data_IF_288639181128
#
_entry.id   IF_288639181128
#
_cell.length_a   1.000
_cell.length_b   1.000
_cell.length_c   1.000
_cell.angle_alpha   90.00
_cell.angle_beta   90.00
_cell.angle_gamma   90.00
#
_symmetry.space_group_name_H-M   'P 1'
#
loop_
_entity.id
_entity.type
_entity.pdbx_description
1 polymer ?
#
# COMPACT_ATOMS: atom_id res chain seq x y z
N UNK A 1 -0.22 12.61 20.77
CA UNK A 1 0.78 12.49 20.27
C UNK A 1 1.50 13.40 19.02
N UNK A 2 2.39 12.84 19.00
CA UNK A 2 3.64 13.78 17.78
C UNK A 2 3.02 13.22 16.69
N UNK A 3 3.21 14.23 15.80
CA UNK A 3 3.27 13.95 14.08
C UNK A 3 4.58 12.25 13.75
N UNK A 4 5.66 12.68 14.64
CA UNK A 4 6.65 11.73 14.50
C UNK A 4 6.02 10.29 14.88
N UNK A 5 4.77 10.50 15.94
CA UNK A 5 4.18 9.11 16.38
C UNK A 5 3.29 8.73 15.54
N UNK A 6 2.57 9.18 14.98
CA UNK A 6 1.73 8.99 13.85
C UNK A 6 2.56 8.62 12.67
N UNK A 7 3.26 9.14 11.94
CA UNK A 7 3.78 8.74 10.87
C UNK A 7 4.66 7.20 10.93
N UNK A 8 5.11 6.82 12.39
CA UNK A 8 5.68 5.77 12.86
C UNK A 8 5.15 4.75 12.88
N UNK A 9 3.49 4.55 13.56
CA UNK A 9 2.72 4.22 13.23
C UNK A 9 1.70 3.84 11.67
N UNK A 10 1.83 4.52 10.87
CA UNK A 10 1.75 4.53 9.58
C UNK A 10 2.27 3.90 9.05
N UNK A 11 3.81 3.61 9.32
CA UNK A 11 5.05 2.73 8.93
C UNK A 11 4.54 1.30 8.80
N UNK A 12 4.32 0.94 10.22
CA UNK A 12 4.43 -0.02 10.89
C UNK A 12 3.16 -0.05 10.52
N UNK A 13 1.86 0.17 10.48
CA UNK A 13 0.66 -0.76 9.55
C UNK A 13 1.07 -0.56 8.37
N UNK A 14 1.42 -0.29 7.47
CA UNK A 14 1.48 -0.48 6.20
C UNK A 14 2.25 -1.52 5.91
N UNK A 15 3.55 -1.32 6.78
CA UNK A 15 4.40 -2.53 6.10
C UNK A 15 3.86 -4.32 6.72
N UNK A 16 3.27 -3.78 7.52
CA UNK A 16 2.48 -5.25 8.46
C UNK A 16 1.59 -6.06 7.09
N UNK A 17 1.02 -5.14 6.58
CA UNK A 17 0.22 -5.25 5.35
C UNK A 17 1.02 -5.91 4.37
N UNK A 18 1.94 -4.89 3.86
CA UNK A 18 2.88 -5.62 2.62
C UNK A 18 3.39 -6.96 2.61
N UNK A 19 4.14 -6.95 4.18
CA UNK A 19 4.84 -8.40 4.28
C UNK A 19 3.55 -9.19 3.96
N UNK A 20 2.61 -9.21 3.88
CA UNK A 20 1.19 -10.54 3.77
C UNK A 20 1.16 -10.46 2.42
N UNK A 21 1.50 -9.74 1.64
CA UNK A 21 1.25 -9.22 0.40
C UNK A 21 2.57 -10.21 -0.47
N UNK A 22 3.90 -9.64 0.19
CA UNK A 22 4.99 -10.67 -0.50
C UNK A 22 4.75 -12.20 0.12
N UNK A 23 4.46 -12.24 1.21
CA UNK A 23 4.46 -13.80 1.69
C UNK A 23 3.32 -14.57 0.44
N UNK A 24 2.24 -13.79 0.00
CA UNK A 24 1.33 -14.34 -0.73
C UNK A 24 1.10 -14.16 -2.00
N UNK A 25 1.12 -13.25 -2.22
CA UNK A 25 0.79 -12.91 -3.82
C UNK A 25 1.11 -13.73 -5.01
N UNK A 26 2.00 -14.30 -5.16
CA UNK A 26 3.17 -15.72 -5.79
C UNK A 26 2.36 -16.71 -5.63
N UNK A 27 1.52 -16.66 -4.55
CA UNK A 27 0.92 -18.32 -3.91
C UNK A 27 -0.61 -18.76 -4.81
N UNK A 28 -1.40 -17.01 -4.50
CA UNK A 28 -2.35 -16.65 -4.78
C UNK A 28 -2.40 -16.80 -6.59
N UNK A 29 -1.69 -15.98 -6.79
CA UNK A 29 -1.55 -16.23 -8.13
C UNK A 29 -1.91 -17.50 -9.27
N UNK A 30 -0.87 -18.63 -8.50
CA UNK A 30 -0.90 -19.72 -8.65
C UNK A 30 -1.48 -20.56 -8.59
N UNK A 31 -2.25 -20.36 -7.12
CA UNK A 31 -3.85 -21.21 -7.61
C UNK A 31 -4.95 -20.40 -8.40
N UNK A 32 -4.56 -19.60 -8.70
CA UNK A 32 -6.08 -18.75 -9.15
C UNK A 32 -6.60 -18.60 -10.50
N UNK A 33 -5.10 -18.53 -10.86
CA UNK A 33 -4.75 -18.02 -12.81
C UNK A 33 -5.25 -18.81 -13.53
N UNK A 34 -5.85 -19.93 -13.41
CA UNK A 34 -6.46 -20.51 -14.29
C UNK A 34 -8.10 -20.78 -14.47
N UNK A 35 -8.11 -20.25 -12.94
CA UNK A 35 -9.88 -20.23 -12.68
C UNK A 35 -10.59 -19.05 -13.09
N UNK A 36 -12.23 -18.90 -14.43
CA UNK A 36 -12.26 -17.94 -14.78
C UNK A 36 -12.94 -17.10 -14.03
N UNK A 37 -13.76 -17.65 -12.43
CA UNK A 37 -14.13 -16.72 -11.61
C UNK A 37 -12.85 -15.32 -11.13
N UNK A 38 -11.44 -15.68 -11.46
CA UNK A 38 -10.67 -14.59 -10.34
C UNK A 38 -10.14 -13.65 -12.11
N UNK A 39 -10.62 -14.07 -12.84
CA UNK A 39 -10.12 -13.19 -13.87
C UNK A 39 -10.33 -11.94 -14.00
N UNK A 40 -11.19 -10.91 -13.79
CA UNK A 40 -11.47 -9.87 -12.96
C UNK A 40 -10.91 -9.48 -11.67
N UNK A 41 -10.34 -10.48 -10.91
CA UNK A 41 -9.71 -10.32 -9.44
C UNK A 41 -7.96 -9.50 -10.13
N UNK A 42 -7.74 -8.47 -8.63
CA UNK A 42 -6.72 -7.43 -9.18
C UNK A 42 -5.26 -7.88 -9.09
N UNK A 43 -4.94 -9.13 -8.45
CA UNK A 43 -3.61 -10.05 -9.17
C UNK A 43 -3.42 -10.72 -9.92
N UNK A 44 -4.89 -11.17 -9.97
CA UNK A 44 -5.08 -12.40 -11.73
C UNK A 44 -5.48 -11.74 -12.46
N UNK A 45 -5.92 -10.41 -12.58
CA UNK A 45 -6.66 -9.80 -14.17
C UNK A 45 -5.44 -9.36 -14.78
N UNK A 46 -5.33 -10.00 -16.24
CA UNK A 46 -4.82 -9.40 -17.16
C UNK A 46 -3.66 -9.38 -17.55
N UNK A 47 -2.47 -10.50 -17.12
CA UNK A 47 -1.21 -10.37 -16.87
C UNK A 47 -0.95 -12.10 -18.04
N UNK A 48 0.42 -11.14 -18.87
CA UNK A 48 0.85 -12.25 -19.93
C UNK A 48 2.34 -12.89 -19.19
N UNK A 49 2.40 -11.68 -17.86
CA UNK A 49 3.73 -12.31 -16.89
C UNK A 49 3.43 -11.77 -15.81
N UNK A 50 3.77 -12.73 -14.65
CA UNK A 50 3.40 -12.56 -13.26
C UNK A 50 5.15 -12.06 -12.68
N UNK A 51 5.02 -10.81 -11.73
CA UNK A 51 6.36 -10.80 -10.92
C UNK A 51 6.83 -11.97 -9.95
N UNK A 52 7.91 -12.53 -9.83
CA UNK A 52 8.53 -13.66 -8.99
C UNK A 52 8.18 -12.77 -7.62
N UNK A 53 8.14 -13.64 -6.55
CA UNK A 53 7.84 -13.28 -5.02
C UNK A 53 9.72 -11.94 -4.68
N UNK A 54 10.97 -12.12 -5.62
CA UNK A 54 11.54 -11.11 -5.41
C UNK A 54 11.24 -9.79 -5.81
N UNK A 55 11.07 -9.94 -7.13
CA UNK A 55 10.31 -8.53 -7.75
C UNK A 55 9.11 -8.01 -7.14
N UNK A 56 8.18 -8.66 -6.42
CA UNK A 56 7.36 -8.13 -5.60
C UNK A 56 8.07 -7.30 -4.37
N UNK A 57 8.85 -8.40 -3.53
CA UNK A 57 9.75 -7.43 -2.54
C UNK A 57 10.80 -6.55 -3.19
N UNK A 58 11.07 -6.24 -4.12
CA UNK A 58 11.80 -5.07 -4.89
C UNK A 58 10.94 -3.87 -4.96
N UNK A 59 9.64 -4.12 -5.41
CA UNK A 59 8.93 -3.10 -5.65
C UNK A 59 8.15 -2.56 -4.06
N UNK A 60 7.59 -3.62 -3.63
CA UNK A 60 7.47 -3.03 -2.13
C UNK A 60 7.94 -2.25 -1.11
N UNK A 61 9.59 -3.09 -1.68
CA UNK A 61 10.89 -1.79 -0.88
C UNK A 61 10.91 -0.57 -1.75
N UNK A 62 11.05 -0.44 -2.75
CA UNK A 62 10.73 0.85 -3.06
C UNK A 62 9.72 2.31 -2.64
N UNK A 63 8.19 1.21 -2.76
CA UNK A 63 7.20 2.66 -1.93
C UNK A 63 7.63 2.09 -0.72
N UNK A 64 7.96 1.27 0.26
CA UNK A 64 8.13 1.96 1.38
C UNK A 64 9.02 2.91 1.55
N UNK A 65 10.42 2.91 0.59
CA UNK A 65 11.40 4.18 0.93
C UNK A 65 10.56 5.39 0.36
N UNK A 66 9.88 5.38 -0.60
CA UNK A 66 9.19 6.49 -1.10
C UNK A 66 8.11 6.98 0.40
N UNK A 67 7.45 6.19 0.69
CA UNK A 67 6.54 6.24 2.11
C UNK A 67 7.52 7.03 2.81
N UNK A 68 8.53 6.20 3.42
CA UNK A 68 9.39 6.82 4.40
C UNK A 68 9.87 8.58 4.11
N UNK A 69 10.28 8.52 2.88
CA UNK A 69 10.81 10.01 2.38
C UNK A 69 9.40 11.03 2.76
N UNK A 70 8.07 10.51 1.79
CA UNK A 70 7.05 11.80 1.89
C UNK A 70 6.47 12.12 3.73
N UNK A 71 6.67 10.80 4.66
CA UNK A 71 6.05 11.12 6.28
C UNK A 71 7.69 11.52 6.94
N UNK A 72 9.00 11.29 6.12
CA UNK A 72 10.09 12.25 7.07
C UNK A 72 9.94 13.61 6.75
N UNK A 73 9.38 14.22 5.50
CA UNK A 73 9.24 15.72 5.29
C UNK A 73 8.07 16.20 5.76
N UNK A 74 6.88 15.43 6.39
CA UNK A 74 6.31 15.22 6.94
C UNK A 74 6.33 15.81 8.51
N UNK A 75 7.32 15.37 8.76
CA UNK A 75 8.11 15.06 10.01
C UNK A 75 8.99 16.61 10.17
N UNK A 76 9.65 16.74 9.33
CA UNK A 76 10.21 17.73 8.92
C UNK A 76 9.76 19.50 8.94
N UNK A 77 8.60 19.02 8.15
CA UNK A 77 8.34 20.56 7.99
C UNK A 77 7.02 20.61 9.48
N UNK A 78 7.02 19.47 10.03
CA UNK A 78 5.87 19.81 11.28
C UNK A 78 4.76 19.63 10.75
N UNK A 79 4.26 19.14 9.43
CA UNK A 79 2.94 19.21 9.10
C UNK A 79 2.20 17.63 9.19
N UNK A 80 1.25 17.93 9.97
CA UNK A 80 0.14 16.84 10.92
C UNK A 80 -1.06 16.44 8.83
N UNK A 81 -0.87 17.73 8.13
CA UNK A 81 -1.63 17.25 6.85
C UNK A 81 -0.95 16.19 6.19
N UNK A 82 0.34 16.39 5.48
CA UNK A 82 1.29 15.14 5.07
C UNK A 82 1.27 14.17 5.21
N UNK A 83 1.07 13.77 6.68
CA UNK A 83 1.45 12.42 7.48
C UNK A 83 -0.02 11.87 7.36
N UNK A 84 -1.29 12.81 7.36
CA UNK A 84 -2.32 12.45 7.68
C UNK A 84 -2.88 12.28 6.18
N UNK A 85 -2.89 13.24 5.07
CA UNK A 85 -2.63 12.17 3.44
C UNK A 85 -2.14 11.29 3.20
N UNK A 86 -0.87 10.88 3.96
CA UNK A 86 -0.28 9.56 3.31
C UNK A 86 -1.18 8.31 4.42
N UNK A 87 -1.66 8.55 5.26
CA UNK A 87 -2.36 7.95 6.31
C UNK A 87 -3.62 7.69 5.54
N UNK A 88 -4.44 8.48 5.05
CA UNK A 88 -5.90 8.46 4.38
C UNK A 88 -5.71 7.27 3.03
N UNK A 89 -4.69 7.81 2.03
CA UNK A 89 -3.97 7.04 1.28
C UNK A 89 -3.77 5.59 1.18
N UNK A 90 -3.03 5.24 2.59
CA UNK A 90 -2.76 4.01 2.73
C UNK A 90 -4.27 3.17 3.62
N UNK A 91 -5.26 4.18 3.93
CA UNK A 91 -6.49 3.80 4.70
C UNK A 91 -7.57 2.91 3.59
N UNK A 92 -7.41 3.88 2.35
CA UNK A 92 -7.89 4.19 0.86
C UNK A 92 -7.74 2.37 0.43
N UNK A 93 -6.01 2.58 -0.11
CA UNK A 93 -5.12 1.19 -0.04
C UNK A 93 -6.16 -0.18 0.52
N UNK A 94 -6.53 -0.37 1.60
CA UNK A 94 -6.68 -1.20 2.60
C UNK A 94 -8.40 -1.41 2.51
N UNK A 95 -8.92 -0.23 1.90
CA UNK A 95 -10.27 -0.57 1.44
C UNK A 95 -10.78 -1.46 0.15
N UNK A 96 -9.25 -1.10 -0.42
CA UNK A 96 -9.69 -1.56 -1.83
C UNK A 96 -9.33 -3.34 -1.37
N UNK A 97 -8.57 -3.40 -0.77
CA UNK A 97 -8.13 -5.44 -0.24
C UNK A 97 -9.61 -6.16 0.72
N UNK A 98 -10.44 -4.67 0.90
CA UNK A 98 -11.30 -5.90 2.29
C UNK A 98 -12.42 -5.81 0.78
N UNK A 99 -12.75 -5.15 0.12
CA UNK A 99 -13.53 -5.07 -1.15
C UNK A 99 -13.20 -6.17 -1.93
N UNK A 100 -11.97 -6.68 -2.14
CA UNK A 100 -11.60 -7.74 -3.17
C UNK A 100 -11.49 -9.36 -2.10
N UNK A 101 -11.64 -9.21 -0.92
CA UNK A 101 -11.97 -9.81 0.13
C UNK A 101 -13.67 -10.60 0.17
N UNK A 102 -14.00 -9.37 0.12
CA UNK A 102 -15.50 -9.38 0.17
C UNK A 102 -16.22 -10.31 -1.83
N UNK A 103 -16.09 -9.59 -2.63
CA UNK A 103 -15.81 -10.26 -4.05
C UNK A 103 -15.47 -11.53 -4.07
N UNK A 104 -14.47 -12.07 -3.90
CA UNK A 104 -13.48 -12.90 -3.84
C UNK A 104 -12.95 -14.01 -2.68
N UNK A 105 -13.73 -15.56 -2.87
CA UNK A 105 -13.78 -15.80 -1.99
C UNK A 105 -12.07 -16.47 -1.06
N UNK A 106 -11.64 -16.40 -2.23
CA UNK A 106 -9.81 -16.62 -2.09
C UNK A 106 -9.45 -15.96 -0.85
N UNK A 107 -9.69 -15.20 -0.05
CA UNK A 107 -9.02 -13.99 0.26
C UNK A 107 -7.66 -13.72 0.07
N UNK A 108 -7.63 -12.15 -1.33
CA UNK A 108 -7.05 -11.71 -2.01
C UNK A 108 -5.49 -11.55 -0.70
N UNK A 109 -4.30 -11.93 -1.24
CA UNK A 109 -3.31 -11.29 -0.55
C UNK A 109 -3.67 -9.57 0.15
N UNK A 110 -3.25 -9.26 1.77
CA UNK A 110 -3.13 -8.22 2.03
C UNK A 110 -4.63 -8.18 2.29
N UNK A 111 -5.64 -8.58 2.13
CA UNK A 111 -7.42 -8.96 2.65
C UNK A 111 -6.67 -8.74 3.83
N UNK A 112 -6.35 -10.18 4.41
CA UNK A 112 -6.60 -10.83 5.88
C UNK A 112 -5.95 -9.62 7.18
N UNK A 113 -4.69 -9.29 5.98
CA UNK A 113 -4.22 -7.79 7.39
C UNK A 113 -4.92 -6.61 7.14
N UNK A 114 -5.29 -5.87 5.97
CA UNK A 114 -6.71 -4.89 5.74
C UNK A 114 -7.38 -4.87 6.53
N UNK A 115 -8.25 -6.25 6.97
CA UNK A 115 -9.44 -6.71 8.12
C UNK A 115 -9.15 -6.16 9.36
N UNK A 116 -7.95 -6.82 9.95
CA UNK A 116 -7.53 -6.55 10.90
C UNK A 116 -6.70 -5.75 11.28
N UNK A 117 -6.24 -4.95 10.44
CA UNK A 117 -5.74 -3.37 10.61
C UNK A 117 -6.74 -2.67 10.35
N UNK A 118 -7.43 -2.29 9.94
CA UNK A 118 -8.78 -1.46 9.52
C UNK A 118 -9.01 -0.69 10.60
N UNK A 119 -9.78 -1.52 12.18
CA UNK A 119 -9.66 -0.85 13.48
C UNK A 119 -8.79 -0.15 14.09
N UNK A 120 -7.22 -0.14 13.78
CA UNK A 120 -6.13 0.62 14.38
C UNK A 120 -5.89 1.59 13.22
N UNK A 121 -6.10 1.53 12.09
CA UNK A 121 -6.44 3.04 11.39
C UNK A 121 -7.40 3.72 11.57
N UNK A 122 -8.84 3.04 11.63
CA UNK A 122 -9.77 4.15 11.86
C UNK A 122 -9.42 5.24 13.46
N UNK A 123 -8.95 4.08 14.29
CA UNK A 123 -8.31 4.98 16.06
C UNK A 123 -7.32 6.07 15.33
N UNK A 124 -6.26 5.67 14.63
CA UNK A 124 -5.50 6.13 14.45
C UNK A 124 -5.51 7.65 13.61
N UNK A 125 -6.42 7.58 12.63
CA UNK A 125 -7.22 8.62 12.24
C UNK A 125 -7.98 9.75 12.92
N UNK A 126 -8.89 9.32 13.74
CA UNK A 126 -9.32 9.79 15.09
C UNK A 126 -8.98 10.45 15.74
N UNK A 127 -7.72 9.70 16.47
CA UNK A 127 -6.32 10.77 17.18
C UNK A 127 -5.84 11.62 16.15
N UNK A 128 -5.03 11.58 14.96
CA UNK A 128 -4.70 13.10 14.64
C UNK A 128 -5.88 13.80 13.99
N UNK A 129 -6.85 13.65 13.64
CA UNK A 129 -8.19 14.80 13.51
C UNK A 129 -8.42 15.27 15.03
N UNK A 130 -8.26 14.75 16.03
CA UNK A 130 -9.06 14.90 17.32
C UNK A 130 -7.77 15.35 17.86
N UNK A 131 -6.36 15.69 17.53
CA UNK A 131 -5.52 16.00 18.68
C UNK A 131 -4.68 16.83 17.62
N UNK A 132 -4.68 17.16 16.44
CA UNK A 132 -3.63 17.76 15.54
C UNK A 132 -4.62 18.90 15.00
N UNK A 133 -3.92 19.90 14.80
CA UNK A 133 -4.87 21.12 13.86
C UNK A 133 -4.30 20.62 12.61
N UNK A 134 -5.41 20.92 11.83
CA UNK A 134 -5.64 20.20 10.42
C UNK A 134 -5.86 21.68 9.05
N UNK A 135 -5.72 22.51 8.59
CA UNK A 135 -6.16 22.81 7.25
C UNK A 135 -6.49 22.15 6.50
N UNK A 136 -7.80 21.76 6.88
CA UNK A 136 -8.39 20.86 5.55
C UNK A 136 -8.18 21.14 3.90
N UNK A 137 -8.02 21.93 3.61
CA UNK A 137 -8.03 22.38 1.92
C UNK A 137 -6.96 21.94 1.76
N UNK A 138 -5.72 22.35 2.47
CA UNK A 138 -4.36 21.76 1.85
C UNK A 138 -4.32 20.09 2.49
N UNK A 139 -5.33 19.82 3.29
CA UNK A 139 -4.93 17.70 3.39
C UNK A 139 -5.66 17.16 2.12
N UNK A 140 -6.83 17.88 1.77
CA UNK A 140 -7.39 17.64 0.49
C UNK A 140 -6.91 17.92 -0.86
N UNK A 141 -6.05 18.60 -1.14
CA UNK A 141 -5.00 18.97 -2.00
C UNK A 141 -4.13 18.09 -1.57
N UNK A 142 -3.41 17.66 -0.44
CA UNK A 142 -1.95 16.87 -0.51
C UNK A 142 -2.82 15.11 -0.20
N UNK A 143 -3.96 14.91 -0.35
CA UNK A 143 -4.50 13.54 -0.08
C UNK A 143 -4.85 13.26 -1.70
N UNK A 144 -5.06 13.89 -2.85
CA UNK A 144 -5.19 13.57 -4.08
C UNK A 144 -3.74 13.92 -4.33
N UNK A 145 -2.67 14.72 -4.19
CA UNK A 145 -1.71 14.95 -5.06
C UNK A 145 -0.62 13.42 -4.22
N UNK A 146 -0.46 12.77 -3.24
CA UNK A 146 -0.16 11.96 -2.83
C UNK A 146 -0.56 10.79 -3.43
N UNK A 147 -1.59 10.45 -3.29
CA UNK A 147 -2.44 9.37 -3.82
C UNK A 147 -1.84 9.46 -5.07
N UNK A 148 -2.37 10.52 -6.03
CA UNK A 148 -2.00 10.02 -7.45
C UNK A 148 -0.53 10.12 -7.54
N UNK A 149 1.14 10.58 -6.95
CA UNK A 149 2.08 10.46 -7.01
C UNK A 149 2.32 8.43 -6.47
N UNK A 150 1.89 8.11 -5.47
CA UNK A 150 1.92 7.01 -4.79
C UNK A 150 1.53 5.79 -6.25
N UNK A 151 0.04 6.26 -6.57
CA UNK A 151 -0.53 5.26 -7.77
C UNK A 151 0.51 5.21 -9.23
N UNK A 152 1.25 6.44 -9.58
CA UNK A 152 1.58 6.52 -10.74
C UNK A 152 3.20 5.71 -10.59
N UNK A 153 3.22 6.01 -9.38
CA UNK A 153 4.86 5.41 -8.83
C UNK A 153 4.63 3.50 -9.27
N UNK A 154 3.26 3.03 -8.52
CA UNK A 154 2.63 1.52 -7.95
C UNK A 154 2.83 1.37 -9.92
N UNK A 155 1.99 1.71 -10.93
CA UNK A 155 2.24 1.68 -11.97
C UNK A 155 3.77 1.72 -12.83
N UNK A 156 4.18 2.32 -12.40
CA UNK A 156 5.52 2.52 -13.19
C UNK A 156 5.90 1.52 -12.89
N UNK A 157 6.38 0.70 -11.59
CA UNK A 157 6.90 -0.20 -10.98
C UNK A 157 6.14 -1.46 -11.48
N UNK A 158 5.05 -1.62 -11.79
CA UNK A 158 4.56 -3.20 -12.22
C UNK A 158 4.67 -2.90 -14.06
N UNK A 159 4.96 -1.29 -14.49
CA UNK A 159 5.25 -1.37 -16.23
C UNK A 159 6.99 -1.97 -15.95
N UNK A 160 7.52 -2.08 -15.04
CA UNK A 160 9.19 -2.15 -14.54
C UNK A 160 9.33 -3.65 -14.35
N UNK A 161 8.21 -4.66 -13.80
CA UNK A 161 8.35 -5.59 -13.25
C UNK A 161 9.57 -6.72 -14.37
N UNK A 162 9.24 -6.65 -15.31
CA UNK A 162 9.81 -7.47 -16.15
C UNK A 162 11.93 -7.22 -15.85
N UNK A 163 11.89 -5.78 -16.51
CA UNK A 163 13.44 -5.33 -15.84
C UNK A 163 13.71 -5.71 -14.28
N UNK A 164 13.34 -5.74 -13.48
CA UNK A 164 13.11 -5.39 -12.37
C UNK A 164 14.05 -7.40 -11.80
N UNK A 165 12.86 -8.35 -12.41
CA UNK A 165 12.85 -9.13 -12.31
C UNK A 165 13.98 -9.94 -13.21
N UNK A 166 14.34 -9.28 -14.59
CA UNK A 166 16.03 -9.44 -15.08
C UNK A 166 17.12 -8.95 -14.36
N UNK A 167 17.37 -8.22 -13.80
CA UNK A 167 18.34 -7.21 -12.60
C UNK A 167 18.36 -8.63 -11.84
N UNK A 168 17.26 -8.88 -11.03
CA UNK A 168 17.43 -9.55 -9.96
C UNK A 168 17.85 -10.67 -10.26
N UNK A 169 17.66 -11.28 -11.49
CA UNK A 169 18.54 -12.50 -11.63
C UNK A 169 19.52 -12.23 -12.21
N UNK A 170 20.48 -11.19 -12.85
CA UNK A 170 21.25 -11.62 -13.02
C UNK A 170 22.47 -11.03 -11.70
N UNK A 171 22.19 -10.62 -10.63
CA UNK A 171 22.83 -10.06 -9.48
C UNK A 171 22.96 -11.23 -8.63
N UNK A 172 21.89 -12.29 -8.23
CA UNK A 172 21.70 -13.28 -7.62
C UNK A 172 22.48 -14.43 -7.93
#
# INVERSE_FOLDING_TARGET
MTISGFALITLVLFMVHEFEEIIFVRRYIDKHADNNRYHDELFVAGQDHYPSTAAIAAMIAEEFVVACLILCTGIILDSAEIVAAMFIAYTLHLVIHIREAIVFPGWAPGSRTAVFTMPFNAITLYAIFATQHIDYLVLVILTVALSALVLINLQMLYRLSGKIETLIQKIA
#
